data_IF_162292115778
#
_entry.id   IF_162292115778
#
_cell.length_a   1.000
_cell.length_b   1.000
_cell.length_c   1.000
_cell.angle_alpha   90.00
_cell.angle_beta   90.00
_cell.angle_gamma   90.00
#
_symmetry.space_group_name_H-M   'P 1'
#
loop_
_entity.id
_entity.type
_entity.pdbx_description
1 polymer ?
#
# COMPACT_ATOMS: atom_id res chain seq x y z
N UNK A 1 -81.80 -49.53 -64.32
CA UNK A 1 -81.55 -49.73 -63.13
C UNK A 1 -80.39 -49.57 -62.54
N UNK A 2 -79.75 -48.06 -63.15
CA UNK A 2 -79.83 -46.42 -62.21
C UNK A 2 -78.85 -46.46 -61.53
N UNK A 3 -78.09 -45.30 -61.43
CA UNK A 3 -76.76 -45.41 -61.33
C UNK A 3 -76.33 -44.48 -60.43
N UNK A 4 -77.11 -44.44 -58.96
CA UNK A 4 -76.46 -44.03 -57.75
C UNK A 4 -75.89 -44.31 -56.49
N UNK A 5 -75.51 -45.74 -57.12
CA UNK A 5 -74.74 -46.87 -56.08
C UNK A 5 -73.64 -46.68 -55.94
N UNK A 6 -72.66 -45.39 -56.89
CA UNK A 6 -71.35 -45.94 -56.51
C UNK A 6 -70.59 -44.63 -56.81
N UNK A 7 -71.31 -43.84 -56.51
CA UNK A 7 -71.13 -42.22 -56.25
C UNK A 7 -69.87 -42.28 -55.18
N UNK A 8 -69.98 -43.06 -53.91
CA UNK A 8 -68.99 -42.52 -52.90
C UNK A 8 -67.74 -43.47 -52.84
N UNK A 9 -67.67 -44.18 -54.12
CA UNK A 9 -66.57 -44.86 -54.66
C UNK A 9 -65.16 -43.84 -55.75
N UNK A 10 -65.65 -42.40 -55.57
CA UNK A 10 -65.10 -41.49 -56.29
C UNK A 10 -63.66 -41.22 -55.48
N UNK A 11 -62.45 -40.67 -55.14
CA UNK A 11 -61.84 -40.17 -54.56
C UNK A 11 -61.80 -38.50 -54.30
N UNK A 12 -62.19 -37.96 -53.56
CA UNK A 12 -62.46 -36.54 -53.42
C UNK A 12 -61.17 -35.80 -54.06
N UNK A 13 -61.67 -34.76 -54.96
CA UNK A 13 -61.09 -33.88 -55.91
C UNK A 13 -60.21 -33.08 -55.45
N UNK A 14 -58.50 -33.24 -55.61
CA UNK A 14 -57.76 -32.11 -54.89
C UNK A 14 -58.00 -30.66 -55.04
N UNK A 15 -58.61 -30.16 -53.96
CA UNK A 15 -58.67 -29.38 -53.65
C UNK A 15 -57.70 -28.44 -53.25
N UNK A 16 -56.61 -26.92 -53.43
CA UNK A 16 -55.84 -26.53 -53.33
C UNK A 16 -55.88 -26.60 -51.71
N UNK A 17 -54.51 -27.57 -51.31
CA UNK A 17 -54.02 -27.23 -50.38
C UNK A 17 -53.43 -25.36 -49.66
N UNK A 18 -53.84 -24.76 -49.02
CA UNK A 18 -53.18 -23.71 -48.50
C UNK A 18 -51.97 -23.46 -47.51
N UNK A 19 -51.07 -24.18 -48.49
CA UNK A 19 -49.80 -24.28 -47.48
C UNK A 19 -49.19 -22.87 -47.03
N UNK A 20 -49.05 -23.31 -45.69
CA UNK A 20 -48.49 -22.06 -45.17
C UNK A 20 -47.08 -21.28 -45.35
N UNK A 21 -46.98 -20.23 -45.82
CA UNK A 21 -45.88 -19.88 -46.23
C UNK A 21 -44.81 -19.82 -45.40
N UNK A 22 -43.87 -20.92 -45.36
CA UNK A 22 -42.34 -21.08 -44.98
C UNK A 22 -41.66 -19.64 -44.62
N UNK A 23 -42.27 -19.00 -43.33
CA UNK A 23 -41.02 -17.61 -43.21
C UNK A 23 -39.68 -18.23 -43.15
N UNK A 24 -38.61 -17.74 -44.15
CA UNK A 24 -37.61 -17.90 -44.53
C UNK A 24 -36.59 -17.05 -43.50
N UNK A 25 -36.45 -17.57 -42.26
CA UNK A 25 -35.77 -16.89 -40.97
C UNK A 25 -34.78 -16.33 -41.20
N UNK A 26 -34.03 -16.89 -42.37
CA UNK A 26 -32.81 -16.97 -42.53
C UNK A 26 -32.22 -16.39 -44.16
N UNK A 27 -32.50 -15.52 -44.96
CA UNK A 27 -32.35 -15.41 -46.64
C UNK A 27 -31.14 -15.78 -46.95
N UNK A 28 -30.76 -16.39 -48.10
CA UNK A 28 -29.87 -16.21 -48.38
C UNK A 28 -28.62 -14.56 -48.45
N UNK A 29 -27.74 -14.11 -47.30
CA UNK A 29 -27.62 -13.30 -47.76
C UNK A 29 -26.46 -12.99 -48.72
N UNK A 30 -26.22 -12.66 -50.04
CA UNK A 30 -25.73 -12.79 -51.07
C UNK A 30 -24.46 -11.57 -50.37
N UNK A 31 -23.32 -12.51 -49.95
CA UNK A 31 -21.93 -12.48 -49.41
C UNK A 31 -21.71 -11.44 -50.74
N UNK A 32 -21.52 -10.30 -50.15
CA UNK A 32 -20.88 -8.96 -51.01
C UNK A 32 -19.44 -9.38 -51.58
N UNK A 33 -19.20 -9.44 -52.63
CA UNK A 33 -17.81 -9.94 -53.21
C UNK A 33 -16.70 -9.47 -51.66
N UNK A 34 -16.16 -10.47 -52.70
CA UNK A 34 -14.61 -10.60 -51.75
C UNK A 34 -14.10 -9.64 -51.12
N UNK A 35 -14.20 -9.09 -50.01
CA UNK A 35 -13.78 -8.35 -49.35
C UNK A 35 -12.20 -7.97 -49.35
N UNK A 36 -12.13 -7.36 -50.47
CA UNK A 36 -10.63 -7.47 -50.93
C UNK A 36 -9.71 -7.54 -49.60
N UNK A 37 -9.15 -8.75 -49.85
CA UNK A 37 -8.79 -9.94 -48.91
C UNK A 37 -6.73 -8.97 -49.58
N UNK A 38 -6.67 -8.01 -49.08
CA UNK A 38 -5.04 -7.50 -49.54
C UNK A 38 -4.44 -8.43 -48.70
N UNK A 39 -3.38 -8.06 -48.71
CA UNK A 39 -2.12 -8.78 -48.17
C UNK A 39 -2.07 -8.03 -47.00
N UNK A 40 -2.47 -8.53 -45.67
CA UNK A 40 -2.45 -7.65 -44.64
C UNK A 40 -1.48 -8.75 -44.00
N UNK A 41 -1.00 -7.87 -42.63
CA UNK A 41 0.16 -8.21 -41.54
C UNK A 41 -0.86 -8.29 -40.67
N UNK A 42 -0.56 -9.20 -40.24
CA UNK A 42 -0.32 -9.22 -38.22
C UNK A 42 -0.29 -8.23 -37.50
N UNK A 43 -0.93 -7.60 -36.50
CA UNK A 43 -0.40 -6.57 -35.62
C UNK A 43 0.52 -6.78 -34.77
N UNK A 44 0.62 -7.91 -34.19
CA UNK A 44 1.17 -7.95 -32.80
C UNK A 44 2.84 -8.79 -33.60
N UNK A 45 3.02 -8.69 -35.23
CA UNK A 45 4.09 -9.03 -35.18
C UNK A 45 5.11 -7.79 -35.64
N UNK A 46 6.04 -8.52 -34.99
CA UNK A 46 7.12 -7.24 -34.86
C UNK A 46 8.08 -7.24 -36.16
N UNK A 47 8.71 -8.11 -36.68
CA UNK A 47 9.67 -7.81 -38.21
C UNK A 47 8.48 -8.57 -39.11
N UNK A 48 9.05 -8.17 -40.20
CA UNK A 48 8.49 -8.48 -41.30
C UNK A 48 10.08 -8.51 -42.35
N UNK A 49 9.35 -10.16 -43.15
CA UNK A 49 10.34 -10.25 -44.11
C UNK A 49 10.51 -9.87 -45.44
N UNK A 50 9.50 -9.13 -45.82
CA UNK A 50 9.52 -8.61 -47.52
C UNK A 50 9.20 -6.75 -46.68
N UNK A 51 8.93 -6.43 -47.85
CA UNK A 51 8.61 -4.88 -47.73
C UNK A 51 7.49 -4.57 -48.16
N UNK A 52 6.91 -4.36 -47.12
CA UNK A 52 4.75 -4.26 -47.30
C UNK A 52 4.92 -2.67 -47.90
N UNK A 53 3.77 -2.28 -48.22
CA UNK A 53 2.71 -1.15 -48.81
C UNK A 53 2.56 -0.64 -47.46
N UNK A 54 2.50 1.21 -47.53
CA UNK A 54 2.02 1.99 -46.48
C UNK A 54 0.98 1.51 -45.96
N UNK A 55 -0.17 1.34 -47.21
CA UNK A 55 -1.46 0.96 -46.77
C UNK A 55 -1.78 -0.47 -45.87
N UNK A 56 -0.95 -1.52 -46.09
CA UNK A 56 -0.45 -2.82 -45.55
C UNK A 56 -0.11 -2.59 -44.09
N UNK A 57 1.23 -2.07 -43.76
CA UNK A 57 1.51 -1.74 -42.66
C UNK A 57 0.79 -1.03 -41.42
N UNK A 58 0.39 0.45 -41.65
CA UNK A 58 -0.61 1.11 -41.37
C UNK A 58 -1.98 1.09 -41.21
N UNK A 59 -2.28 0.32 -41.53
CA UNK A 59 -4.03 0.19 -41.41
C UNK A 59 -4.35 0.01 -39.63
N UNK A 60 -5.58 0.92 -39.66
CA UNK A 60 -5.98 0.72 -38.26
C UNK A 60 -6.76 -1.05 -38.26
N UNK A 61 -6.63 -1.06 -37.34
CA UNK A 61 -7.32 -2.21 -36.45
C UNK A 61 -8.93 -2.11 -36.00
N UNK A 62 -9.53 -3.26 -36.70
CA UNK A 62 -10.97 -3.02 -37.05
C UNK A 62 -11.23 -3.52 -35.31
N UNK A 63 -12.38 -2.91 -35.08
CA UNK A 63 -13.41 -3.09 -33.96
C UNK A 63 -13.29 -2.31 -32.40
N UNK A 64 -13.80 -2.33 -31.77
CA UNK A 64 -13.91 -1.90 -30.38
C UNK A 64 -12.97 -2.34 -29.61
N UNK A 65 -12.58 -1.10 -28.86
CA UNK A 65 -11.28 -1.22 -28.14
C UNK A 65 -11.89 -2.15 -26.69
N UNK A 66 -11.00 -2.82 -26.27
CA UNK A 66 -11.30 -3.28 -25.26
C UNK A 66 -11.24 -2.48 -23.45
N UNK A 67 -12.27 -2.41 -23.18
CA UNK A 67 -12.61 -1.36 -21.98
C UNK A 67 -12.09 -1.91 -20.61
N UNK A 68 -11.73 -3.93 -20.60
CA UNK A 68 -11.44 -3.81 -19.50
C UNK A 68 -9.74 -3.52 -19.50
N UNK A 69 -8.71 -2.95 -20.37
CA UNK A 69 -7.37 -2.81 -20.53
C UNK A 69 -7.54 -1.39 -19.11
N UNK A 70 -6.90 -1.37 -18.44
CA UNK A 70 -5.82 -0.19 -17.97
C UNK A 70 -5.25 0.30 -18.73
N UNK A 71 -4.98 1.98 -18.50
CA UNK A 71 -4.13 2.82 -19.32
C UNK A 71 -2.97 2.24 -19.90
N UNK A 72 -2.27 1.73 -18.78
CA UNK A 72 -0.99 1.01 -18.93
C UNK A 72 -1.40 -0.32 -19.94
N UNK A 73 -2.05 -0.99 -19.64
CA UNK A 73 -2.29 -2.26 -20.50
C UNK A 73 -2.66 -1.77 -22.02
N UNK A 74 -3.51 -0.83 -22.19
CA UNK A 74 -3.59 -0.39 -23.32
C UNK A 74 -2.86 0.19 -24.40
N UNK A 75 -1.58 0.69 -23.74
CA UNK A 75 -0.32 1.38 -23.97
C UNK A 75 0.34 0.23 -24.41
N UNK A 76 1.10 0.23 -26.22
CA UNK A 76 2.36 -0.26 -26.47
C UNK A 76 3.50 -0.76 -25.13
N UNK A 77 4.07 -1.73 -25.07
CA UNK A 77 4.95 -1.42 -23.67
C UNK A 77 5.59 -3.25 -24.33
N UNK A 78 6.91 -2.77 -23.90
CA UNK A 78 7.96 -4.12 -24.32
C UNK A 78 8.52 -4.35 -22.88
N UNK A 79 8.47 -3.57 -21.91
CA UNK A 79 8.82 -3.50 -20.41
C UNK A 79 7.29 -3.04 -19.52
N UNK A 80 7.45 -3.60 -18.00
CA UNK A 80 6.31 -3.16 -17.19
C UNK A 80 5.72 -1.67 -17.28
N UNK A 81 6.68 -0.73 -17.44
CA UNK A 81 6.50 0.79 -17.41
C UNK A 81 6.58 1.60 -18.93
N UNK A 82 6.48 0.80 -20.13
CA UNK A 82 6.60 1.28 -21.32
C UNK A 82 7.11 1.05 -22.28
N UNK A 83 7.63 1.57 -23.53
CA UNK A 83 8.40 1.19 -24.44
C UNK A 83 9.61 1.53 -24.24
N UNK A 84 10.90 0.82 -24.87
CA UNK A 84 12.35 1.50 -24.63
C UNK A 84 12.77 0.66 -25.81
N UNK A 85 13.41 1.34 -26.83
CA UNK A 85 14.07 0.61 -27.89
C UNK A 85 15.23 1.54 -28.06
N UNK A 86 16.30 1.16 -28.35
CA UNK A 86 17.61 1.38 -28.56
C UNK A 86 17.56 2.96 -29.87
N UNK A 87 17.59 3.56 -29.41
CA UNK A 87 17.66 5.03 -30.52
C UNK A 87 19.30 5.60 -30.70
N UNK A 88 19.04 5.92 -31.92
CA UNK A 88 20.13 6.50 -32.47
C UNK A 88 20.69 8.11 -32.68
N UNK A 89 20.70 8.91 -31.34
CA UNK A 89 20.47 10.50 -30.95
C UNK A 89 21.73 10.95 -31.14
N UNK A 90 22.87 12.02 -31.90
CA UNK A 90 23.85 12.79 -31.82
C UNK A 90 24.25 13.63 -30.38
N UNK A 91 25.54 12.68 -29.84
CA UNK A 91 25.63 12.94 -28.15
C UNK A 91 25.79 14.41 -28.15
N UNK A 92 25.97 15.30 -29.50
CA UNK A 92 26.16 16.90 -28.96
C UNK A 92 24.62 17.03 -28.99
N UNK A 93 23.89 16.73 -29.74
CA UNK A 93 22.41 17.39 -29.65
C UNK A 93 21.78 16.81 -28.80
N UNK A 94 21.64 15.79 -27.88
CA UNK A 94 21.24 15.17 -27.16
C UNK A 94 21.67 16.18 -25.85
N UNK A 95 23.27 16.05 -25.74
CA UNK A 95 23.61 16.08 -24.12
C UNK A 95 23.24 18.63 -24.61
N UNK A 96 23.04 18.88 -25.29
CA UNK A 96 22.70 20.35 -26.23
C UNK A 96 21.09 20.56 -25.59
N UNK A 97 20.28 19.89 -25.66
CA UNK A 97 18.50 19.76 -25.04
C UNK A 97 18.69 19.40 -24.15
N UNK A 98 19.36 18.38 -23.36
CA UNK A 98 19.62 18.19 -22.01
C UNK A 98 19.91 18.92 -21.13
N UNK A 99 20.88 19.48 -21.55
CA UNK A 99 21.38 21.13 -20.75
C UNK A 99 20.95 22.30 -21.02
N UNK A 100 20.14 22.28 -21.79
CA UNK A 100 18.85 23.90 -22.02
C UNK A 100 17.87 23.24 -20.83
N UNK A 101 17.48 22.37 -21.20
CA UNK A 101 16.20 21.70 -20.19
C UNK A 101 16.83 22.13 -18.60
N UNK A 102 18.15 21.54 -18.04
CA UNK A 102 18.57 21.06 -16.85
C UNK A 102 18.58 23.27 -16.69
N UNK A 103 19.00 23.88 -17.49
CA UNK A 103 19.91 25.61 -17.59
C UNK A 103 18.36 26.40 -17.48
N UNK A 104 18.16 26.25 -18.52
CA UNK A 104 16.33 26.95 -18.78
C UNK A 104 14.67 26.54 -18.68
N UNK A 105 14.48 25.24 -18.53
CA UNK A 105 13.65 24.42 -17.97
C UNK A 105 12.32 24.06 -19.61
N UNK A 106 13.08 24.30 -20.50
CA UNK A 106 12.42 24.05 -21.91
C UNK A 106 13.58 23.41 -22.88
N UNK A 107 12.87 21.98 -23.61
CA UNK A 107 13.74 21.67 -24.45
C UNK A 107 13.11 21.63 -26.12
N UNK A 108 13.53 20.80 -27.09
CA UNK A 108 12.62 20.36 -28.40
C UNK A 108 12.29 19.24 -27.62
N UNK A 109 11.18 18.80 -28.17
CA UNK A 109 10.17 17.11 -28.01
C UNK A 109 11.27 16.18 -29.04
N UNK A 110 11.62 14.98 -28.02
CA UNK A 110 12.45 14.06 -29.08
C UNK A 110 11.75 12.73 -29.14
N UNK A 111 9.93 13.05 -28.81
CA UNK A 111 9.14 11.93 -29.56
C UNK A 111 9.33 11.85 -31.07
N UNK A 112 8.57 10.71 -31.42
CA UNK A 112 9.02 10.37 -33.10
C UNK A 112 7.20 9.75 -33.70
N UNK A 113 6.46 10.97 -33.40
CA UNK A 113 5.19 10.54 -33.63
C UNK A 113 4.88 10.73 -35.13
N UNK A 114 4.59 9.58 -36.11
CA UNK A 114 4.09 9.44 -37.23
C UNK A 114 2.77 9.92 -37.26
N UNK A 115 2.43 10.96 -36.97
CA UNK A 115 1.34 11.49 -37.15
C UNK A 115 1.09 13.02 -36.83
N UNK A 116 2.01 13.70 -35.98
CA UNK A 116 2.15 15.30 -35.80
C UNK A 116 3.07 15.72 -36.91
N UNK A 117 2.15 16.79 -37.32
CA UNK A 117 2.21 17.92 -38.28
C UNK A 117 3.15 19.04 -37.96
N UNK A 118 3.59 19.33 -36.41
CA UNK A 118 4.48 20.52 -36.04
C UNK A 118 6.01 19.61 -35.74
N UNK A 119 6.76 19.94 -37.16
CA UNK A 119 8.08 19.45 -36.62
C UNK A 119 8.74 19.76 -35.67
N UNK A 120 8.36 20.79 -35.03
CA UNK A 120 9.48 21.32 -33.59
C UNK A 120 8.55 22.13 -32.48
N UNK A 121 8.22 21.09 -31.36
CA UNK A 121 7.19 21.67 -30.55
C UNK A 121 8.72 21.60 -29.41
N UNK A 122 7.89 22.47 -28.45
CA UNK A 122 9.10 22.70 -27.09
C UNK A 122 8.39 22.01 -25.67
N UNK A 123 8.74 21.95 -25.48
CA UNK A 123 8.22 20.93 -23.99
C UNK A 123 8.82 21.75 -22.78
N UNK A 124 8.47 21.48 -21.47
CA UNK A 124 8.27 22.30 -20.24
C UNK A 124 7.60 23.58 -20.31
N UNK A 125 8.79 24.74 -19.88
CA UNK A 125 8.69 25.79 -20.08
C UNK A 125 8.38 26.49 -21.42
N UNK A 126 7.55 26.38 -21.93
CA UNK A 126 7.08 26.42 -23.28
C UNK A 126 7.33 28.69 -23.65
N UNK A 127 6.50 28.77 -22.35
CA UNK A 127 6.82 30.56 -22.40
C UNK A 127 8.15 31.06 -22.34
N UNK A 128 9.30 30.00 -21.66
CA UNK A 128 10.41 30.73 -21.29
C UNK A 128 11.21 30.50 -22.98
N UNK A 129 10.54 29.38 -23.38
CA UNK A 129 11.26 29.26 -24.54
C UNK A 129 11.13 30.27 -25.94
N UNK A 130 10.04 31.02 -25.77
CA UNK A 130 9.41 31.91 -26.40
C UNK A 130 9.74 33.35 -26.26
N UNK A 131 10.31 33.69 -24.89
CA UNK A 131 11.12 34.70 -24.70
C UNK A 131 12.37 34.55 -25.01
N UNK A 132 12.91 33.34 -24.65
CA UNK A 132 14.21 33.31 -25.41
C UNK A 132 14.44 33.19 -26.42
N UNK A 133 13.77 32.77 -27.66
CA UNK A 133 13.49 32.34 -28.73
C UNK A 133 14.29 31.02 -29.10
N UNK A 134 14.17 29.91 -28.13
CA UNK A 134 14.82 28.60 -28.04
C UNK A 134 16.09 28.83 -28.09
N UNK A 135 17.08 29.57 -27.66
CA UNK A 135 18.61 29.33 -26.97
C UNK A 135 19.04 28.40 -26.64
N UNK A 136 19.87 27.89 -26.57
CA UNK A 136 20.52 26.66 -26.61
C UNK A 136 21.73 26.75 -25.67
N UNK A 137 22.12 26.21 -24.12
CA UNK A 137 23.40 26.68 -23.28
C UNK A 137 24.52 26.70 -24.20
N UNK A 138 24.31 26.38 -25.36
CA UNK A 138 26.23 26.25 -26.44
C UNK A 138 25.91 27.68 -26.73
N UNK A 139 25.07 28.28 -27.21
CA UNK A 139 24.63 29.49 -27.95
C UNK A 139 25.17 30.56 -26.92
N UNK A 140 25.54 31.83 -27.71
CA UNK A 140 26.18 32.87 -27.06
C UNK A 140 24.68 33.98 -26.58
N UNK A 141 23.93 33.93 -25.78
CA UNK A 141 22.95 34.96 -25.58
C UNK A 141 22.95 35.88 -25.03
N UNK A 142 21.72 36.31 -24.64
CA UNK A 142 21.87 38.10 -24.02
C UNK A 142 22.35 37.44 -22.35
N UNK A 143 23.76 38.11 -22.63
CA UNK A 143 24.04 37.89 -20.73
C UNK A 143 23.44 38.45 -20.00
N UNK A 144 22.93 37.80 -18.61
CA UNK A 144 22.55 37.75 -17.60
C UNK A 144 23.20 39.56 -17.08
N UNK A 145 22.31 40.92 -16.91
CA UNK A 145 23.09 41.60 -16.55
C UNK A 145 23.61 41.96 -15.23
N UNK A 146 23.34 41.07 -14.21
CA UNK A 146 23.56 41.37 -12.51
C UNK A 146 24.15 39.73 -12.55
N UNK A 147 25.69 39.87 -12.44
CA UNK A 147 26.54 38.49 -12.29
C UNK A 147 26.72 39.11 -10.48
N UNK A 148 26.06 37.77 -9.77
CA UNK A 148 26.88 37.56 -8.43
C UNK A 148 28.51 38.17 -8.07
N UNK A 149 28.54 38.74 -7.26
CA UNK A 149 29.93 39.19 -7.10
C UNK A 149 30.18 38.05 -6.17
N UNK A 150 31.95 37.62 -6.69
CA UNK A 150 32.91 36.82 -5.89
C UNK A 150 33.58 37.73 -5.09
N UNK A 151 34.00 36.83 -4.11
CA UNK A 151 35.27 37.65 -2.94
C UNK A 151 36.62 37.51 -4.11
N UNK A 152 37.50 38.74 -3.99
CA UNK A 152 38.60 38.91 -5.17
C UNK A 152 39.37 38.04 -4.12
N UNK A 153 39.84 36.76 -4.52
CA UNK A 153 41.02 35.94 -4.04
C UNK A 153 42.66 36.92 -4.04
N UNK A 154 43.09 36.71 -3.26
CA UNK A 154 44.70 38.17 -3.43
C UNK A 154 45.16 37.13 -4.33
N UNK A 155 46.76 37.62 -5.01
CA UNK A 155 47.36 37.17 -6.02
C UNK A 155 48.15 35.48 -5.65
N UNK A 156 48.80 34.40 -6.30
CA UNK A 156 48.92 33.50 -6.15
C UNK A 156 50.26 33.40 -4.98
N UNK A 157 50.61 34.75 -4.22
CA UNK A 157 51.75 34.55 -3.54
C UNK A 157 51.75 34.84 -2.39
N UNK A 158 50.40 35.00 -2.24
CA UNK A 158 49.92 35.22 -1.04
C UNK A 158 49.39 33.74 -0.20
N UNK A 159 49.52 33.37 0.55
CA UNK A 159 49.58 31.95 0.57
C UNK A 159 48.44 31.75 1.91
N UNK A 160 47.78 32.67 2.46
CA UNK A 160 46.54 32.41 3.15
C UNK A 160 45.47 33.44 2.60
N UNK A 161 45.81 34.21 1.52
CA UNK A 161 44.63 34.75 1.19
C UNK A 161 43.97 34.27 -0.28
N UNK A 162 44.42 33.70 -0.93
CA UNK A 162 44.83 32.96 -2.45
C UNK A 162 43.74 32.17 -2.57
N UNK A 163 42.39 32.65 -2.81
CA UNK A 163 40.93 31.64 -3.14
C UNK A 163 41.30 31.41 -4.90
N UNK A 164 41.60 31.96 -5.80
CA UNK A 164 41.89 31.40 -7.11
C UNK A 164 40.43 31.08 -7.62
N UNK A 165 39.94 29.94 -8.28
CA UNK A 165 38.44 29.76 -8.34
C UNK A 165 37.76 28.78 -7.34
N UNK A 166 38.46 29.57 -6.12
CA UNK A 166 37.38 28.42 -5.45
C UNK A 166 36.76 29.79 -4.28
N UNK A 167 36.96 30.93 -4.95
CA UNK A 167 36.41 32.35 -4.27
C UNK A 167 35.31 32.09 -4.31
N UNK A 168 34.51 32.18 -3.31
CA UNK A 168 32.74 32.63 -2.73
C UNK A 168 32.75 33.45 -3.49
N UNK A 169 31.17 33.62 -3.51
CA UNK A 169 30.28 34.31 -3.62
C UNK A 169 30.26 35.25 -1.95
N UNK A 170 30.14 36.66 -2.40
CA UNK A 170 29.97 37.56 -1.27
C UNK A 170 28.30 37.63 -0.49
N UNK A 171 27.59 36.69 -1.29
CA UNK A 171 25.77 36.92 -0.40
C UNK A 171 25.77 35.51 -0.09
N UNK A 172 26.87 34.07 -0.06
CA UNK A 172 26.61 33.11 0.42
C UNK A 172 27.26 32.82 1.80
N UNK A 173 26.37 32.38 2.36
CA UNK A 173 27.14 32.36 4.17
C UNK A 173 27.23 30.53 4.10
N UNK A 174 28.36 30.44 4.28
CA UNK A 174 28.53 29.00 4.71
C UNK A 174 27.78 28.08 5.91
N UNK A 175 26.79 28.91 6.68
CA UNK A 175 26.51 27.95 8.01
C UNK A 175 24.98 28.71 7.90
N UNK A 176 23.73 27.77 7.50
CA UNK A 176 22.55 28.00 7.37
C UNK A 176 21.89 27.05 8.70
N UNK A 177 22.35 27.98 9.45
CA UNK A 177 21.32 27.73 10.98
C UNK A 177 19.95 27.66 10.57
N UNK A 178 19.16 26.72 10.91
CA UNK A 178 17.46 26.79 11.57
C UNK A 178 17.08 27.75 11.64
N UNK A 179 16.08 28.56 11.57
CA UNK A 179 15.32 29.70 12.53
C UNK A 179 14.72 28.95 13.70
N UNK A 180 14.76 29.63 14.87
CA UNK A 180 14.20 29.47 16.02
C UNK A 180 12.95 28.62 16.24
N UNK A 181 12.22 28.68 15.14
CA UNK A 181 11.44 28.18 15.38
C UNK A 181 11.51 26.80 14.59
N UNK A 182 12.18 26.35 13.35
CA UNK A 182 12.34 25.10 13.16
C UNK A 182 13.43 24.45 14.09
N UNK A 183 14.40 25.20 14.88
CA UNK A 183 15.20 24.68 15.51
C UNK A 183 13.74 23.55 16.44
N UNK A 184 13.05 24.52 17.19
CA UNK A 184 12.23 23.72 18.31
C UNK A 184 10.95 23.12 17.64
N UNK A 185 11.04 23.33 16.34
CA UNK A 185 10.01 21.73 15.86
C UNK A 185 10.75 20.54 15.82
N UNK A 186 12.39 20.69 15.13
CA UNK A 186 13.11 19.81 15.40
C UNK A 186 13.40 19.13 16.57
N UNK A 187 13.72 19.93 17.43
CA UNK A 187 13.74 19.44 18.87
C UNK A 187 12.93 18.62 19.52
N UNK A 188 10.93 18.90 19.34
CA UNK A 188 10.55 18.02 19.59
C UNK A 188 9.75 16.86 18.76
N UNK A 189 10.52 16.90 17.56
CA UNK A 189 10.68 15.44 16.64
C UNK A 189 11.47 14.58 16.74
N UNK A 190 12.69 15.29 17.56
CA UNK A 190 13.48 14.16 18.10
C UNK A 190 13.28 13.66 19.67
N UNK A 191 12.84 14.51 20.53
CA UNK A 191 11.91 14.22 21.93
C UNK A 191 10.88 13.17 21.22
N UNK A 192 9.91 13.56 20.54
CA UNK A 192 8.76 12.29 19.89
C UNK A 192 9.65 11.15 19.26
N UNK A 193 10.68 10.95 18.70
CA UNK A 193 11.73 10.20 18.35
C UNK A 193 12.10 9.29 19.71
N UNK A 194 12.77 9.96 20.43
CA UNK A 194 13.35 9.55 21.82
C UNK A 194 12.48 8.97 22.41
N UNK A 195 11.32 9.24 22.54
CA UNK A 195 9.63 8.90 23.59
C UNK A 195 9.49 7.33 22.77
N UNK A 196 9.17 7.11 21.62
CA UNK A 196 9.32 6.17 21.55
C UNK A 196 10.42 4.88 21.22
N UNK A 197 11.12 4.71 21.75
CA UNK A 197 12.19 3.95 21.56
C UNK A 197 12.50 3.92 23.04
N UNK A 198 12.64 4.37 24.14
CA UNK A 198 12.49 4.03 25.33
C UNK A 198 11.46 3.92 26.25
N UNK A 199 11.73 2.36 26.50
CA UNK A 199 10.50 2.11 27.28
C UNK A 199 11.20 2.24 28.87
N UNK A 200 10.64 3.53 29.24
CA UNK A 200 10.80 3.49 30.76
C UNK A 200 10.52 2.91 31.83
N UNK A 201 10.97 1.80 32.27
CA UNK A 201 10.89 1.22 32.68
C UNK A 201 10.60 1.52 34.33
N UNK A 202 9.28 2.54 35.17
CA UNK A 202 9.17 2.80 36.68
C UNK A 202 8.81 1.32 37.20
N UNK A 203 9.08 1.12 37.73
CA UNK A 203 8.40 -0.35 38.72
C UNK A 203 8.12 0.10 39.89
N UNK A 204 6.51 0.68 39.66
CA UNK A 204 6.06 1.33 40.87
C UNK A 204 5.83 -0.08 41.93
N UNK A 205 6.35 0.09 42.60
CA UNK A 205 6.12 -1.35 44.05
C UNK A 205 4.67 -0.54 44.84
N UNK A 206 3.67 -0.40 44.33
CA UNK A 206 2.39 0.01 45.38
C UNK A 206 1.79 -1.35 46.09
N UNK A 207 2.45 -1.60 47.31
CA UNK A 207 1.62 -2.32 47.76
C UNK A 207 0.51 -1.89 48.69
N UNK A 208 -1.02 -3.14 48.49
CA UNK A 208 -1.95 -2.50 49.37
C UNK A 208 -2.86 -3.82 49.90
N UNK A 209 -3.13 -3.16 51.31
CA UNK A 209 -4.27 -4.28 51.94
C UNK A 209 -5.26 -3.99 51.98
N UNK A 210 -6.33 -5.03 51.95
CA UNK A 210 -7.83 -5.05 52.15
C UNK A 210 -8.48 -6.03 53.29
N UNK A 211 -8.77 -5.51 54.26
CA UNK A 211 -9.24 -6.66 55.35
C UNK A 211 -10.84 -6.31 54.87
N UNK A 212 -11.67 -7.65 55.12
CA UNK A 212 -12.57 -7.63 54.74
C UNK A 212 -13.90 -8.60 55.98
N UNK A 213 -13.26 -8.63 57.11
CA UNK A 213 -13.72 -9.02 58.40
C UNK A 213 -14.22 -7.69 58.79
N UNK A 214 -15.46 -7.48 59.07
CA UNK A 214 -15.81 -6.31 59.98
C UNK A 214 -14.90 -6.19 61.54
N UNK A 215 -14.13 -7.11 62.48
CA UNK A 215 -13.68 -7.28 63.34
C UNK A 215 -12.46 -7.73 63.20
N UNK A 216 -11.61 -7.04 63.66
CA UNK A 216 -9.84 -7.99 63.64
C UNK A 216 -9.62 -8.78 64.87
N UNK A 217 -10.42 -8.68 65.59
CA UNK A 217 -9.94 -9.43 67.23
C UNK A 217 -11.67 -9.66 68.01
N UNK A 218 -11.45 -11.15 68.17
CA UNK A 218 -12.76 -11.79 68.74
C UNK A 218 -13.01 -11.35 70.30
N UNK A 219 -14.13 -11.90 70.80
CA UNK A 219 -14.44 -11.40 71.92
C UNK A 219 -13.76 -11.32 72.87
N UNK A 220 -12.42 -12.67 73.09
CA UNK A 220 -11.35 -12.58 73.76
C UNK A 220 -10.44 -11.93 73.94
N UNK A 221 -10.26 -11.28 72.53
CA UNK A 221 -9.16 -9.91 72.21
C UNK A 221 -8.23 -10.70 71.45
N UNK A 222 -8.25 -12.31 71.18
CA UNK A 222 -7.84 -12.96 70.04
C UNK A 222 -7.65 -12.48 68.50
N UNK A 223 -6.31 -12.92 68.30
CA UNK A 223 -6.63 -12.26 66.47
C UNK A 223 -6.96 -13.62 65.49
N UNK A 224 -7.27 -13.30 64.39
CA UNK A 224 -8.13 -14.76 63.46
C UNK A 224 -6.91 -15.69 63.09
N UNK A 225 -5.79 -15.67 63.76
CA UNK A 225 -4.70 -16.28 63.24
C UNK A 225 -4.47 -17.45 64.95
N UNK A 226 -5.07 -17.09 65.69
CA UNK A 226 -5.30 -18.29 67.06
C UNK A 226 -6.20 -19.44 66.85
N UNK A 227 -5.35 -20.30 67.25
CA UNK A 227 -6.28 -21.62 66.47
C UNK A 227 -7.69 -21.78 67.55
N UNK A 228 -8.80 -21.92 67.11
CA UNK A 228 -10.48 -22.20 67.17
C UNK A 228 -9.96 -23.67 67.62
N UNK A 229 -10.80 -23.86 69.32
CA UNK A 229 -10.96 -24.82 69.94
C UNK A 229 -12.38 -25.34 70.12
N UNK A 230 -13.15 -24.46 69.39
CA UNK A 230 -14.82 -24.78 69.24
C UNK A 230 -15.16 -25.55 68.01
N UNK A 231 -14.26 -26.10 67.30
CA UNK A 231 -14.10 -27.20 66.19
C UNK A 231 -14.03 -28.48 66.95
N UNK A 232 -14.96 -29.25 65.99
CA UNK A 232 -15.40 -30.74 66.61
C UNK A 232 -14.09 -31.92 66.52
N UNK A 233 -13.10 -31.59 66.42
CA UNK A 233 -11.54 -31.91 66.05
C UNK A 233 -10.73 -31.19 66.54
N UNK A 234 -9.60 -31.74 67.45
CA UNK A 234 -8.43 -31.37 68.36
C UNK A 234 -7.20 -30.63 67.16
N UNK A 235 -7.42 -29.22 66.58
CA UNK A 235 -6.42 -28.93 65.50
C UNK A 235 -4.83 -28.84 66.71
N UNK A 236 -4.73 -28.95 67.60
CA UNK A 236 -3.42 -28.94 68.34
C UNK A 236 -2.52 -29.85 68.32
N UNK A 237 -3.82 -31.35 68.20
CA UNK A 237 -3.02 -32.55 68.47
C UNK A 237 -1.75 -32.69 67.08
N UNK A 238 -0.16 -32.96 67.01
CA UNK A 238 0.54 -33.13 66.08
C UNK A 238 0.38 -35.03 65.43
N UNK A 239 -1.15 -35.60 66.20
CA UNK A 239 -1.27 -37.07 65.91
C UNK A 239 -1.97 -37.21 64.47
N UNK A 240 -1.40 -37.63 63.57
CA UNK A 240 -2.78 -38.03 62.36
C UNK A 240 -3.66 -38.76 63.13
N UNK A 241 -4.97 -38.49 62.55
CA UNK A 241 -6.16 -39.12 62.61
C UNK A 241 -6.29 -40.61 62.31
N UNK A 242 -6.69 -41.68 63.32
CA UNK A 242 -6.49 -43.17 63.11
C UNK A 242 -7.05 -43.62 61.81
N UNK A 243 -8.07 -42.83 61.12
CA UNK A 243 -8.46 -43.29 59.53
C UNK A 243 -8.95 -42.08 58.93
N UNK A 244 -8.16 -41.89 57.94
CA UNK A 244 -8.30 -41.17 57.15
C UNK A 244 -9.77 -41.78 55.62
N UNK A 245 -10.57 -40.92 55.32
CA UNK A 245 -11.29 -41.45 54.17
C UNK A 245 -11.34 -40.75 53.24
N UNK A 246 -11.51 -41.08 51.96
CA UNK A 246 -11.48 -40.22 50.48
C UNK A 246 -13.42 -39.44 50.90
N UNK A 247 -13.08 -37.96 50.31
CA UNK A 247 -13.96 -37.56 50.31
C UNK A 247 -15.29 -37.90 48.83
N UNK A 248 -16.49 -37.56 49.20
CA UNK A 248 -17.55 -37.50 48.44
C UNK A 248 -18.07 -36.50 47.81
N UNK A 249 -17.92 -35.13 48.50
CA UNK A 249 -18.82 -34.12 48.34
C UNK A 249 -18.14 -32.88 48.57
N UNK A 250 -18.34 -31.69 47.66
CA UNK A 250 -17.60 -30.47 47.71
C UNK A 250 -18.48 -29.95 48.25
N UNK A 251 -17.88 -29.11 50.26
CA UNK A 251 -18.63 -28.67 51.50
C UNK A 251 -18.84 -27.17 50.78
N UNK A 252 -17.45 -26.14 50.25
CA UNK A 252 -17.59 -24.76 50.31
C UNK A 252 -16.99 -24.98 49.10
N UNK A 253 -17.41 -23.58 48.52
CA UNK A 253 -16.73 -22.57 47.26
C UNK A 253 -16.23 -21.19 47.20
N UNK A 254 -15.07 -21.19 47.49
CA UNK A 254 -15.02 -20.06 47.67
C UNK A 254 -14.47 -18.95 46.93
N UNK A 255 -15.40 -18.15 46.42
CA UNK A 255 -15.40 -17.18 45.45
C UNK A 255 -14.58 -15.74 45.64
N UNK A 256 -13.76 -15.32 45.14
CA UNK A 256 -13.31 -13.72 45.35
C UNK A 256 -11.91 -13.75 44.38
N UNK A 257 -11.62 -14.76 44.01
CA UNK A 257 -9.83 -14.14 43.18
C UNK A 257 -10.89 -13.75 41.42
N UNK A 258 -10.43 -13.22 40.55
CA UNK A 258 -10.80 -12.73 39.64
C UNK A 258 -10.63 -13.79 38.23
N UNK A 259 -9.26 -14.08 38.85
CA UNK A 259 -8.61 -15.51 37.78
C UNK A 259 -7.87 -16.42 38.86
N UNK A 260 -7.41 -17.32 38.32
CA UNK A 260 -6.93 -18.84 38.50
C UNK A 260 -6.09 -18.49 39.84
N UNK A 261 -6.54 -19.37 40.79
CA UNK A 261 -5.96 -19.66 41.91
C UNK A 261 -4.19 -20.07 41.82
N UNK A 262 -2.93 -19.74 41.47
CA UNK A 262 -1.94 -20.01 41.56
C UNK A 262 -1.15 -21.35 42.78
N UNK A 263 -1.53 -20.58 44.03
CA UNK A 263 -1.25 -21.22 45.27
C UNK A 263 -2.17 -21.18 46.06
N UNK A 264 -2.44 -22.19 47.01
CA UNK A 264 -3.01 -22.53 48.44
C UNK A 264 -2.23 -23.16 49.60
N UNK A 265 -1.99 -22.61 50.13
CA UNK A 265 -1.64 -23.28 51.57
C UNK A 265 -2.47 -23.10 52.70
N UNK A 266 -2.10 -23.64 53.62
CA UNK A 266 -2.78 -24.39 54.87
C UNK A 266 -1.67 -23.53 56.23
N UNK A 267 -2.45 -22.60 56.90
CA UNK A 267 -2.02 -22.33 58.18
C UNK A 267 -1.37 -23.56 59.18
N UNK A 268 0.62 -23.45 58.90
CA UNK A 268 1.31 -24.13 59.81
C UNK A 268 0.29 -25.16 60.75
N UNK A 269 0.73 -26.11 61.08
CA UNK A 269 0.67 -26.96 62.37
C UNK A 269 -1.10 -27.32 62.59
N UNK A 270 -2.04 -26.33 62.57
CA UNK A 270 -3.54 -26.53 62.97
C UNK A 270 -4.24 -26.38 61.68
N UNK A 271 -3.97 -25.72 60.54
CA UNK A 271 -4.68 -25.27 59.09
C UNK A 271 -6.33 -24.98 59.21
N UNK A 272 -6.23 -24.31 59.99
CA UNK A 272 -7.75 -23.92 60.35
C UNK A 272 -7.40 -22.45 59.42
N UNK A 273 -7.08 -21.94 58.94
CA UNK A 273 -6.60 -20.55 57.83
C UNK A 273 -6.09 -21.04 56.57
N UNK A 274 -6.75 -20.78 55.58
CA UNK A 274 -5.99 -21.30 54.15
C UNK A 274 -5.88 -19.53 53.56
N UNK A 275 -4.53 -19.64 53.11
CA UNK A 275 -3.76 -18.52 51.78
C UNK A 275 -3.83 -19.31 50.74
N UNK A 276 -4.49 -18.11 50.30
CA UNK A 276 -4.57 -18.19 48.37
C UNK A 276 -4.02 -17.27 47.75
N UNK A 277 -3.21 -17.67 46.57
CA UNK A 277 -2.39 -16.60 45.36
C UNK A 277 -3.23 -16.88 44.35
N UNK A 278 -3.21 -15.53 43.47
CA UNK A 278 -3.91 -16.09 42.48
C UNK A 278 -3.45 -14.82 41.35
N UNK A 279 -3.41 -15.40 39.99
CA UNK A 279 -3.05 -14.32 38.81
C UNK A 279 -3.24 -12.94 38.24
N UNK A 280 -4.11 -12.24 39.30
CA UNK A 280 -4.27 -11.05 39.16
C UNK A 280 -3.98 -9.91 40.33
N UNK A 281 -3.02 -10.85 40.68
CA UNK A 281 -1.57 -10.04 41.70
C UNK A 281 -2.30 -9.52 43.43
N UNK A 282 -3.00 -10.22 43.31
CA UNK A 282 -3.84 -10.34 45.02
C UNK A 282 -3.82 -11.86 45.89
N UNK A 283 -3.02 -11.73 47.00
CA UNK A 283 -3.07 -12.59 47.93
C UNK A 283 -4.36 -12.19 48.70
N UNK A 284 -5.25 -13.75 49.09
CA UNK A 284 -6.53 -13.66 50.06
C UNK A 284 -5.64 -14.71 51.02
N UNK A 285 -6.05 -14.60 52.55
CA UNK A 285 -6.26 -14.82 53.70
C UNK A 285 -7.62 -15.30 53.68
N UNK A 286 -8.15 -16.45 54.40
CA UNK A 286 -9.59 -16.93 54.86
C UNK A 286 -9.55 -17.93 55.52
#
# INVERSE_FOLDING_TARGET
>A
MDPDATVHLKPLQSGNVTTLAVLNSAPEVAVKESVETGTHLDPTLKEVSYNPTYETLFAPEFGPKNPFQTQQMAAPRNMLSGYAEPAHVNDFMFEQQRRTFSTYGYALDPSVDAQQISTTSYIGAVDEAEKNKGLTVFESGQKKTEKRKKVKGGEAADIDNFLGPWAKYEDEKNVAKPTEEEKKDLEEYLAKRQKRGKREEESPAEEKTILHVKDMYDYQGRSYLHVPQDVGVNLRSPDAPDKCYLPKKQIHVWSGHTKGVSAIRLFPSSGHLLLSCSMDFVGGLR
#
